data_IF_394620840353
#
_entry.id   IF_394620840353
#
_cell.length_a   1.000
_cell.length_b   1.000
_cell.length_c   1.000
_cell.angle_alpha   90.00
_cell.angle_beta   90.00
_cell.angle_gamma   90.00
#
_symmetry.space_group_name_H-M   'P 1'
#
loop_
_entity.id
_entity.type
_entity.pdbx_description
1 polymer ?
#
# COMPACT_ATOMS: atom_id res chain seq x y z
N UNK A 1 9.85 5.66 17.46
CA UNK A 1 8.33 6.47 17.55
C UNK A 1 7.63 5.76 16.83
N UNK A 2 6.29 4.65 16.31
CA UNK A 2 6.36 3.94 15.32
C UNK A 2 5.59 4.72 14.15
N UNK A 3 6.07 4.59 12.83
CA UNK A 3 6.37 5.40 11.97
C UNK A 3 5.07 5.23 11.44
N UNK A 4 4.47 6.17 11.31
CA UNK A 4 3.12 6.07 10.67
C UNK A 4 2.88 6.23 9.11
N UNK A 5 2.31 5.09 8.50
CA UNK A 5 2.42 5.22 7.19
C UNK A 5 1.67 6.18 6.36
N UNK A 6 2.42 6.49 4.94
CA UNK A 6 1.81 7.38 4.14
C UNK A 6 0.81 6.96 3.26
N UNK A 7 -0.30 6.81 3.97
CA UNK A 7 -1.87 6.50 3.10
C UNK A 7 -1.76 7.01 2.01
N UNK A 8 -1.41 8.62 1.91
CA UNK A 8 -1.81 9.57 0.83
C UNK A 8 -0.67 9.28 0.00
N UNK A 9 0.50 9.16 0.18
CA UNK A 9 1.44 8.55 -0.76
C UNK A 9 1.15 7.51 -1.25
N UNK A 10 0.91 6.86 -0.91
CA UNK A 10 0.43 5.30 -1.19
C UNK A 10 -0.77 5.45 -2.50
N UNK A 11 -2.30 6.17 -2.15
CA UNK A 11 -2.80 6.55 -3.05
C UNK A 11 -2.24 7.20 -4.57
N UNK A 12 -1.62 7.86 -4.14
CA UNK A 12 -0.87 9.09 -5.04
C UNK A 12 -0.25 8.70 -6.28
N UNK A 13 1.09 7.60 -5.80
CA UNK A 13 1.82 6.48 -6.68
C UNK A 13 0.96 5.62 -7.18
N UNK A 14 0.24 4.88 -6.05
CA UNK A 14 -1.12 4.24 -6.68
C UNK A 14 -1.68 4.94 -8.35
N UNK A 15 -2.59 5.69 -8.06
CA UNK A 15 -2.97 6.75 -9.17
C UNK A 15 -2.09 7.13 -10.35
N UNK A 16 -1.07 7.54 -9.98
CA UNK A 16 0.25 8.17 -10.82
C UNK A 16 0.41 6.85 -11.71
N UNK A 17 0.47 5.52 -11.20
CA UNK A 17 0.95 4.47 -12.07
C UNK A 17 -0.10 3.48 -12.91
N UNK A 18 -1.47 4.09 -12.58
CA UNK A 18 -2.66 3.83 -13.14
C UNK A 18 -2.83 2.36 -12.55
N UNK A 19 -1.94 2.07 -11.37
CA UNK A 19 -2.87 0.56 -10.85
C UNK A 19 -4.11 0.63 -10.01
N UNK A 20 -4.59 -0.59 -10.27
CA UNK A 20 -6.04 -0.82 -9.93
C UNK A 20 -6.11 -1.37 -8.47
N UNK A 21 -6.90 -1.01 -7.84
CA UNK A 21 -7.12 -2.17 -6.22
C UNK A 21 -6.73 -3.42 -6.25
N UNK A 22 -7.04 -4.23 -7.22
CA UNK A 22 -7.15 -5.63 -7.56
C UNK A 22 -5.31 -5.81 -7.94
N UNK A 23 -4.80 -4.79 -8.90
CA UNK A 23 -3.14 -5.17 -9.31
C UNK A 23 -2.35 -5.05 -7.65
N UNK A 24 -2.51 -4.22 -6.71
CA UNK A 24 -2.27 -3.66 -5.61
C UNK A 24 -2.63 -4.98 -4.58
N UNK A 25 -4.12 -5.35 -4.31
CA UNK A 25 -4.36 -6.74 -3.54
C UNK A 25 -3.28 -7.89 -4.09
N UNK A 26 -3.60 -8.12 -5.40
CA UNK A 26 -2.61 -9.01 -6.27
C UNK A 26 -1.11 -9.15 -5.92
N UNK A 27 -0.93 -8.11 -5.39
CA UNK A 27 0.58 -7.85 -5.06
C UNK A 27 1.06 -7.83 -3.70
N UNK A 28 0.28 -7.55 -2.91
CA UNK A 28 0.22 -7.59 -1.27
C UNK A 28 -0.36 -9.28 -1.01
N UNK A 29 -0.85 -10.49 -2.03
CA UNK A 29 -1.11 -11.39 -1.88
C UNK A 29 -2.71 -11.70 -1.26
N UNK A 30 -3.22 -9.86 -0.90
CA UNK A 30 -4.75 -10.33 -1.00
C UNK A 30 -5.76 -11.03 -1.66
N UNK A 31 -6.30 -12.06 -1.37
CA UNK A 31 -7.42 -12.40 -2.38
C UNK A 31 -8.38 -11.32 -3.04
N UNK A 32 -8.60 -10.11 -2.49
CA UNK A 32 -9.41 -9.05 -2.63
C UNK A 32 -9.40 -7.54 -2.60
N UNK A 33 -9.71 -6.94 -3.64
CA UNK A 33 -9.42 -5.73 -4.19
C UNK A 33 -9.93 -5.15 -2.78
N UNK A 34 -11.19 -5.08 -2.37
CA UNK A 34 -11.72 -4.59 -1.11
C UNK A 34 -10.41 -4.67 0.29
N UNK A 35 -9.84 -5.85 0.67
CA UNK A 35 -8.83 -5.49 1.76
C UNK A 35 -7.86 -4.48 1.46
N UNK A 36 -7.34 -4.51 0.16
CA UNK A 36 -6.41 -3.16 -0.05
C UNK A 36 -6.97 -1.72 0.14
N UNK A 37 -8.30 -1.98 -0.58
CA UNK A 37 -9.00 -0.59 -0.33
C UNK A 37 -9.08 0.07 0.96
N UNK A 38 -9.76 -0.88 1.80
CA UNK A 38 -9.70 -0.56 3.18
C UNK A 38 -8.36 -0.27 4.10
N UNK A 39 -7.76 -0.73 3.34
CA UNK A 39 -5.90 -0.40 3.97
C UNK A 39 -5.62 0.66 3.47
N UNK A 40 -5.79 1.49 2.26
CA UNK A 40 -5.54 2.15 1.88
C UNK A 40 -6.32 3.81 2.51
N UNK A 41 -7.41 3.39 2.74
CA UNK A 41 -8.56 4.34 3.45
C UNK A 41 -8.33 4.61 4.56
N UNK A 42 -7.35 4.04 5.64
CA UNK A 42 -7.03 3.91 6.75
C UNK A 42 -8.14 3.39 7.86
N UNK A 43 -8.98 2.34 7.12
CA UNK A 43 -9.88 1.48 8.28
C UNK A 43 -8.95 0.75 8.31
N UNK A 44 -7.86 -0.19 7.99
CA UNK A 44 -7.32 -1.33 8.69
C UNK A 44 -5.75 -0.56 8.32
N UNK A 45 -4.87 -0.91 9.32
CA UNK A 45 -3.41 -1.02 8.84
C UNK A 45 -2.95 -1.95 8.03
N UNK A 46 -1.52 -1.38 7.29
CA UNK A 46 -0.78 -2.13 6.49
C UNK A 46 -0.25 -3.59 7.52
N UNK A 47 0.25 -4.52 6.74
CA UNK A 47 0.90 -5.56 8.49
C UNK A 47 2.25 -5.20 7.86
N UNK A 48 3.26 -5.48 8.74
CA UNK A 48 4.34 -5.78 8.12
C UNK A 48 4.78 -6.50 7.25
N UNK A 49 4.65 -7.60 6.59
CA UNK A 49 4.49 -8.67 5.83
C UNK A 49 4.18 -7.61 4.35
N UNK A 50 3.49 -7.08 4.47
CA UNK A 50 2.63 -6.07 3.40
C UNK A 50 3.54 -4.96 2.85
N UNK A 51 4.46 -4.48 3.92
CA UNK A 51 5.00 -3.23 3.52
C UNK A 51 6.32 -3.62 2.18
N UNK A 52 7.58 -4.34 2.48
CA UNK A 52 7.77 -4.62 1.37
C UNK A 52 7.23 -5.08 -0.35
N UNK A 53 6.45 -6.48 0.41
CA UNK A 53 5.75 -5.94 -1.52
C UNK A 53 5.30 -4.78 -2.15
N UNK A 54 4.26 -3.53 -1.32
CA UNK A 54 4.17 -2.67 -1.58
C UNK A 54 5.07 -1.81 -2.13
N UNK A 55 6.24 -1.50 -1.46
CA UNK A 55 7.29 -0.86 -1.71
C UNK A 55 7.94 -1.24 -2.91
N UNK A 56 7.81 -2.34 -3.50
CA UNK A 56 8.20 -3.02 -4.63
C UNK A 56 6.95 -2.61 -6.05
N UNK A 57 6.44 -2.75 -5.06
CA UNK A 57 4.72 -2.59 -6.74
C UNK A 57 4.89 -1.32 -6.97
N UNK A 58 5.12 -0.43 -5.62
CA UNK A 58 5.01 1.27 -6.14
C UNK A 58 6.68 1.55 -6.73
N UNK A 59 7.69 0.84 -6.59
CA UNK A 59 8.57 1.09 -6.30
C UNK A 59 9.56 2.39 -5.84
N UNK A 60 8.83 2.40 -4.62
CA UNK A 60 10.01 3.12 -4.40
C UNK A 60 10.24 2.38 -2.99
N UNK A 61 11.48 3.33 -1.74
CA UNK A 61 12.24 2.40 -0.83
C UNK A 61 11.47 2.40 -0.07
N UNK A 62 10.95 1.25 1.00
CA UNK A 62 10.21 1.44 2.04
C UNK A 62 10.07 2.43 3.18
N UNK A 63 11.47 2.59 3.08
CA UNK A 63 11.96 3.99 4.23
C UNK A 63 10.35 5.23 3.56
N UNK A 64 10.25 5.47 2.25
CA UNK A 64 9.03 6.35 1.92
C UNK A 64 8.06 6.28 2.21
N UNK A 65 7.67 5.07 2.83
CA UNK A 65 6.13 4.57 3.11
C UNK A 65 5.89 5.40 4.47
N UNK A 66 6.97 5.05 5.22
CA UNK A 66 6.66 5.97 6.67
C UNK A 66 6.75 7.70 6.71
N UNK A 67 5.62 8.25 7.40
CA UNK A 67 5.80 9.51 7.87
C UNK A 67 7.25 9.61 8.73
#
# INVERSE_FOLDING_TARGET
MPGTINLNLIKQLRSKKGFTYGDMASALGLKEPEKYYRREQGKYRFQATELPPLAKKLGIPIEKIFK
#
